data_IF_450336135419
#
_entry.id   IF_450336135419
#
_cell.length_a   1.000
_cell.length_b   1.000
_cell.length_c   1.000
_cell.angle_alpha   90.00
_cell.angle_beta   90.00
_cell.angle_gamma   90.00
#
_symmetry.space_group_name_H-M   'P 1'
#
loop_
_entity.id
_entity.type
_entity.pdbx_description
1 polymer ?
#
# COMPACT_ATOMS: atom_id res chain seq x y z
N UNK A 1 21.59 17.84 -5.68
CA UNK A 1 20.72 19.08 -5.04
C UNK A 1 21.43 17.83 -3.61
N UNK A 2 21.56 18.28 -2.36
CA UNK A 2 21.89 17.55 -1.18
C UNK A 2 20.32 17.83 -0.37
N UNK A 3 19.63 16.25 -0.53
CA UNK A 3 18.78 16.37 0.26
C UNK A 3 19.45 16.65 2.17
N UNK A 4 18.88 17.44 2.45
CA UNK A 4 19.14 17.90 3.73
C UNK A 4 18.29 17.05 4.53
N UNK A 5 19.27 16.27 5.43
CA UNK A 5 19.23 14.93 6.24
C UNK A 5 18.24 15.95 7.45
N UNK A 6 16.74 15.88 7.98
CA UNK A 6 16.08 16.44 8.36
C UNK A 6 17.48 15.54 10.18
N UNK A 7 17.12 17.24 11.16
CA UNK A 7 18.23 16.67 12.19
C UNK A 7 17.35 16.44 13.50
N UNK A 8 17.24 15.69 14.01
CA UNK A 8 16.81 15.12 15.72
C UNK A 8 15.58 13.74 15.37
N UNK A 9 16.07 12.56 15.11
CA UNK A 9 16.22 11.78 15.59
C UNK A 9 17.25 11.28 16.49
N UNK A 10 17.13 11.01 18.31
CA UNK A 10 17.81 10.26 18.26
C UNK A 10 18.51 9.40 18.08
N UNK A 11 19.57 8.98 18.09
CA UNK A 11 20.04 7.67 17.09
C UNK A 11 19.59 6.31 17.26
N UNK A 12 18.44 5.94 18.24
CA UNK A 12 17.42 4.85 18.12
C UNK A 12 16.72 5.08 17.42
N UNK A 13 16.15 6.59 17.25
CA UNK A 13 14.74 6.31 16.57
C UNK A 13 14.64 6.46 15.03
N UNK A 14 16.49 7.03 14.22
CA UNK A 14 16.94 6.52 13.01
C UNK A 14 16.72 5.05 12.97
N UNK A 15 17.41 4.30 13.37
CA UNK A 15 17.06 2.57 13.24
C UNK A 15 15.96 2.19 12.78
N UNK A 16 14.66 3.02 14.00
CA UNK A 16 13.65 2.34 13.65
C UNK A 16 13.20 2.71 12.52
N UNK A 17 12.77 3.95 11.74
CA UNK A 17 12.51 4.60 10.64
C UNK A 17 13.40 3.46 9.45
N UNK A 18 14.46 3.24 9.61
CA UNK A 18 14.89 2.71 8.44
C UNK A 18 14.27 0.99 8.41
N UNK A 19 14.08 0.19 9.79
CA UNK A 19 13.90 -0.67 9.63
C UNK A 19 12.27 -0.74 8.77
N UNK A 20 11.58 0.58 9.44
CA UNK A 20 9.98 0.38 8.78
C UNK A 20 10.04 0.36 7.37
N UNK A 21 11.16 1.33 6.93
CA UNK A 21 11.83 1.55 5.31
C UNK A 21 12.10 -0.01 4.53
N UNK A 22 12.60 -0.78 5.39
CA UNK A 22 13.27 -1.88 4.51
C UNK A 22 12.01 -3.25 4.69
N UNK A 23 11.05 -3.20 5.79
CA UNK A 23 10.22 -4.44 5.37
C UNK A 23 8.94 -3.38 4.77
N UNK A 24 9.02 -2.41 4.17
CA UNK A 24 7.52 -1.57 3.84
C UNK A 24 7.45 -2.57 2.55
N UNK A 25 8.07 -2.94 2.06
CA UNK A 25 7.69 -3.94 0.53
C UNK A 25 6.93 -4.95 1.13
N UNK A 26 7.30 -5.95 2.19
CA UNK A 26 6.67 -6.93 2.97
C UNK A 26 5.27 -6.12 3.51
N UNK A 27 5.15 -5.59 4.19
CA UNK A 27 4.02 -4.84 4.72
C UNK A 27 2.75 -4.78 3.56
N UNK A 28 2.99 -3.75 2.07
CA UNK A 28 2.61 -4.07 1.41
C UNK A 28 1.84 -4.87 0.85
N UNK A 29 3.14 -5.64 0.61
CA UNK A 29 2.50 -6.99 -0.35
C UNK A 29 1.41 -8.25 0.77
N UNK A 30 1.65 -7.60 1.94
CA UNK A 30 0.76 -8.58 3.08
C UNK A 30 1.45 -9.86 3.37
N UNK A 31 2.51 -10.08 3.17
CA UNK A 31 3.41 -11.33 3.13
C UNK A 31 4.25 -11.36 4.51
N UNK A 32 4.39 -10.11 5.44
CA UNK A 32 4.84 -9.77 6.61
C UNK A 32 4.02 -10.44 8.13
N UNK A 33 4.47 -10.58 9.05
CA UNK A 33 3.80 -11.24 9.78
C UNK A 33 3.24 -10.58 10.40
N UNK A 34 1.90 -10.36 11.57
CA UNK A 34 0.97 -9.65 12.40
C UNK A 34 2.12 -8.87 13.16
N UNK A 35 3.06 -9.73 13.69
CA UNK A 35 3.52 -9.13 14.94
C UNK A 35 4.26 -7.64 14.47
N UNK A 36 4.88 -8.06 13.31
CA UNK A 36 5.82 -6.73 12.50
C UNK A 36 5.29 -5.73 12.30
N UNK A 37 3.97 -6.06 11.63
CA UNK A 37 2.79 -4.98 11.21
C UNK A 37 2.73 -4.36 12.41
N UNK A 38 1.94 -4.69 13.47
CA UNK A 38 1.25 -3.91 14.53
C UNK A 38 2.67 -3.10 15.06
N UNK A 39 4.00 -3.63 14.97
CA UNK A 39 4.77 -2.70 15.16
C UNK A 39 5.11 -1.61 14.20
N UNK A 40 5.36 -1.63 13.16
CA UNK A 40 4.99 -0.61 11.70
C UNK A 40 4.51 0.20 12.09
N UNK A 41 3.31 0.02 12.31
CA UNK A 41 1.90 0.68 12.46
C UNK A 41 2.07 1.54 13.83
N UNK A 42 2.44 0.84 14.92
CA UNK A 42 2.63 1.63 16.06
C UNK A 42 4.16 3.09 15.71
N UNK A 43 5.38 2.21 15.20
CA UNK A 43 5.71 3.02 14.33
C UNK A 43 5.81 4.35 13.46
N UNK A 44 4.43 4.68 13.10
CA UNK A 44 4.01 5.85 11.90
C UNK A 44 3.12 6.37 12.21
N UNK A 45 2.83 5.62 13.74
CA UNK A 45 2.29 6.76 14.39
C UNK A 45 2.54 7.69 15.09
N UNK A 46 3.77 7.52 15.63
CA UNK A 46 4.40 7.93 16.39
C UNK A 46 5.68 8.61 15.66
N UNK A 47 5.80 8.77 14.42
CA UNK A 47 7.29 9.12 13.69
C UNK A 47 6.45 9.77 12.85
N UNK A 48 6.78 11.44 12.56
CA UNK A 48 6.12 12.39 11.46
C UNK A 48 6.56 11.68 9.96
N UNK A 49 8.32 11.97 9.96
CA UNK A 49 8.58 11.31 8.97
C UNK A 49 8.30 10.39 8.14
N UNK A 50 8.32 9.35 9.11
CA UNK A 50 7.50 7.48 8.37
C UNK A 50 6.09 8.13 8.19
N UNK A 51 5.61 8.45 8.62
CA UNK A 51 4.15 8.58 8.14
C UNK A 51 4.18 9.84 6.80
N UNK A 52 4.79 10.52 7.05
CA UNK A 52 5.20 11.10 5.51
C UNK A 52 5.35 10.79 4.18
N UNK A 53 6.67 9.13 4.54
CA UNK A 53 6.61 8.98 3.64
C UNK A 53 5.66 7.51 3.16
N UNK A 54 4.73 7.01 4.33
CA UNK A 54 3.55 6.23 3.78
C UNK A 54 2.78 7.23 3.01
N UNK A 55 2.08 7.83 3.88
CA UNK A 55 1.24 9.16 2.70
C UNK A 55 1.78 9.22 1.38
N UNK A 56 3.03 9.41 0.62
CA UNK A 56 3.28 9.55 -0.61
C UNK A 56 3.49 8.11 -1.29
N UNK A 57 3.68 6.77 -0.13
CA UNK A 57 3.54 5.76 -0.63
C UNK A 57 2.19 5.56 -1.07
N UNK A 58 1.38 5.50 -0.34
CA UNK A 58 -0.29 5.64 -0.87
C UNK A 58 -0.84 6.38 -1.93
N UNK A 59 -0.41 7.51 -2.26
CA UNK A 59 -0.56 8.50 -3.02
C UNK A 59 -0.03 8.14 -4.73
N UNK A 60 1.04 7.45 -4.65
CA UNK A 60 1.82 6.55 -5.38
C UNK A 60 1.21 5.63 -6.30
N UNK A 61 0.80 4.52 -5.01
CA UNK A 61 -0.23 3.41 -5.22
C UNK A 61 -1.58 3.97 -6.00
N UNK A 62 -2.08 4.71 -5.43
CA UNK A 62 -3.23 5.56 -6.26
C UNK A 62 -2.96 5.94 -7.70
N UNK A 63 -2.32 6.17 -7.73
CA UNK A 63 -1.74 7.12 -9.23
C UNK A 63 -1.62 5.91 -9.86
N UNK A 64 -0.95 4.86 -10.07
CA UNK A 64 -0.72 3.33 -10.56
C UNK A 64 -1.92 2.61 -10.88
N UNK A 65 -3.00 2.66 -9.79
CA UNK A 65 -4.43 1.89 -9.68
C UNK A 65 -5.03 2.87 -10.89
N UNK A 66 -5.15 4.28 -10.48
CA UNK A 66 -6.25 5.12 -11.36
C UNK A 66 -5.57 5.51 -12.97
N UNK A 67 -3.89 5.08 -13.23
CA UNK A 67 -4.08 5.09 -14.45
C UNK A 67 -3.43 3.72 -14.93
N UNK A 68 -3.60 2.98 -14.01
CA UNK A 68 -3.53 1.31 -15.21
C UNK A 68 -5.20 1.32 -15.32
N UNK A 69 -6.27 1.66 -14.58
CA UNK A 69 -8.09 1.55 -14.96
C UNK A 69 -8.28 2.64 -16.06
N UNK A 70 -7.77 3.44 -16.78
CA UNK A 70 -7.71 4.18 -17.63
C UNK A 70 -7.54 3.30 -18.79
N UNK A 71 -6.11 2.49 -18.90
CA UNK A 71 -5.58 1.96 -19.79
C UNK A 71 -5.22 0.77 -20.20
N UNK A 72 -6.28 -0.16 -18.99
CA UNK A 72 -5.98 -1.77 -18.95
C UNK A 72 -7.03 -1.98 -20.10
N UNK A 73 -6.86 -2.99 -20.84
CA UNK A 73 -7.79 -3.31 -21.70
C UNK A 73 -9.42 -4.01 -20.58
N UNK A 74 -10.72 -3.34 -20.79
CA UNK A 74 -11.70 -4.16 -20.05
C UNK A 74 -11.55 -6.00 -19.81
N UNK A 75 -11.94 -6.31 -18.71
CA UNK A 75 -11.88 -7.68 -18.62
C UNK A 75 -12.73 -8.34 -19.57
N UNK A 76 -12.68 -8.95 -20.14
CA UNK A 76 -13.74 -9.71 -21.19
C UNK A 76 -15.25 -10.14 -20.52
N UNK A 77 -16.56 -9.65 -20.74
CA UNK A 77 -17.57 -10.04 -20.13
C UNK A 77 -17.86 -11.41 -19.94
N UNK A 78 -17.62 -12.36 -20.56
CA UNK A 78 -17.53 -14.14 -20.24
C UNK A 78 -17.08 -14.26 -19.38
N UNK A 79 -15.76 -13.66 -19.23
CA UNK A 79 -14.67 -14.03 -17.93
C UNK A 79 -15.13 -13.38 -16.81
N UNK A 80 -15.75 -12.19 -16.77
CA UNK A 80 -16.70 -11.86 -15.17
C UNK A 80 -17.51 -12.42 -15.11
N UNK A 81 -18.93 -12.72 -16.22
CA UNK A 81 -19.76 -13.50 -16.12
C UNK A 81 -19.55 -14.76 -15.42
N UNK A 82 -18.48 -15.27 -15.72
CA UNK A 82 -18.24 -17.08 -15.75
C UNK A 82 -17.84 -16.74 -13.79
N UNK A 83 -17.07 -15.97 -13.51
CA UNK A 83 -16.48 -15.28 -12.02
C UNK A 83 -17.62 -15.52 -11.45
N UNK A 84 -18.01 -14.46 -11.51
CA UNK A 84 -19.50 -14.08 -10.88
C UNK A 84 -20.17 -14.98 -10.47
N UNK A 85 -20.60 -15.71 -11.52
CA UNK A 85 -21.70 -17.38 -11.45
C UNK A 85 -20.87 -18.38 -10.38
N UNK A 86 -19.24 -18.22 -10.52
CA UNK A 86 -19.14 -19.45 -9.23
C UNK A 86 -18.89 -18.63 -7.92
N UNK A 87 -19.30 -17.44 -7.91
CA UNK A 87 -18.58 -16.82 -6.25
C UNK A 87 -20.41 -16.47 -6.21
N UNK A 88 -21.43 -17.14 -6.67
CA UNK A 88 -22.74 -16.56 -6.71
C UNK A 88 -22.95 -15.34 -6.53
N UNK A 89 -22.33 -13.88 -7.21
CA UNK A 89 -22.61 -12.36 -7.02
C UNK A 89 -23.26 -12.31 -8.23
N UNK A 90 -24.27 -13.12 -9.05
CA UNK A 90 -24.93 -12.82 -9.99
C UNK A 90 -25.94 -11.75 -10.49
N UNK A 91 -26.31 -10.81 -9.13
CA UNK A 91 -26.64 -9.82 -9.09
C UNK A 91 -26.18 -8.59 -9.66
N UNK A 92 -24.92 -8.57 -9.30
CA UNK A 92 -24.08 -7.49 -9.76
C UNK A 92 -23.50 -7.77 -11.38
N UNK A 93 -24.46 -8.48 -12.26
CA UNK A 93 -24.18 -8.17 -13.45
C UNK A 93 -25.16 -8.08 -14.04
N UNK A 94 -26.21 -7.22 -13.69
CA UNK A 94 -27.64 -6.96 -14.06
C UNK A 94 -27.58 -5.31 -13.71
N UNK A 95 -26.68 -5.07 -13.18
CA UNK A 95 -26.04 -3.54 -12.89
C UNK A 95 -25.37 -2.87 -13.39
N UNK A 96 -24.83 -2.80 -14.73
CA UNK A 96 -23.74 -2.38 -15.58
C UNK A 96 -24.33 -1.40 -17.12
#
# INVERSE_FOLDING_TARGET
MPLKRPTMCDDYEYQDCQHVLASLSEYVDGTLSEALCRKIEQHIADCEDCRIVIDTLEKTIYLYHTSAEQQAPAVPEDVKARLFRRLELEEFLNQA
#
